data_IF_587678387224
#
_entry.id   IF_587678387224
#
_cell.length_a   1.000
_cell.length_b   1.000
_cell.length_c   1.000
_cell.angle_alpha   90.00
_cell.angle_beta   90.00
_cell.angle_gamma   90.00
#
_symmetry.space_group_name_H-M   'P 1'
#
loop_
_entity.id
_entity.type
_entity.pdbx_description
1 polymer ?
#
# COMPACT_ATOMS: atom_id res chain seq x y z
N UNK A 1 39.68 -20.31 8.93
CA UNK A 1 39.06 -20.14 7.52
C UNK A 1 38.11 -18.83 7.76
N UNK A 2 38.41 -18.04 7.38
CA UNK A 2 37.74 -16.88 7.80
C UNK A 2 36.66 -16.60 6.43
N UNK A 3 35.24 -16.87 7.85
CA UNK A 3 33.99 -16.10 7.01
C UNK A 3 33.88 -14.83 7.70
N UNK A 4 34.27 -13.59 7.56
CA UNK A 4 33.90 -12.50 8.35
C UNK A 4 32.65 -12.03 7.45
N UNK A 5 31.39 -12.37 7.20
CA UNK A 5 30.00 -11.96 7.28
C UNK A 5 29.64 -10.85 8.27
N UNK A 6 30.14 -9.67 7.22
CA UNK A 6 29.65 -8.25 7.78
C UNK A 6 28.37 -8.24 7.77
N UNK A 7 27.55 -7.52 9.03
CA UNK A 7 26.67 -7.27 9.24
C UNK A 7 26.28 -6.39 7.74
N UNK A 8 25.40 -6.97 7.05
CA UNK A 8 24.44 -5.50 5.93
C UNK A 8 23.62 -5.38 6.84
N UNK A 9 24.09 -3.99 6.91
CA UNK A 9 22.92 -3.29 7.49
C UNK A 9 21.93 -3.05 6.77
N UNK A 10 20.54 -3.29 6.61
CA UNK A 10 19.52 -3.47 5.46
C UNK A 10 18.97 -1.99 5.90
N UNK A 11 18.82 -1.01 4.85
CA UNK A 11 18.75 0.65 4.91
C UNK A 11 17.45 0.24 5.89
N UNK A 12 17.66 0.60 6.95
CA UNK A 12 15.98 0.83 7.79
C UNK A 12 15.17 2.62 7.00
N UNK A 13 15.41 2.68 5.70
CA UNK A 13 14.20 3.20 5.01
C UNK A 13 14.03 2.96 3.53
N UNK A 14 13.96 1.99 3.75
CA UNK A 14 13.19 1.56 2.22
C UNK A 14 12.17 3.05 1.66
N UNK A 15 12.60 3.17 0.34
CA UNK A 15 11.61 4.23 -0.04
C UNK A 15 10.12 3.92 -0.13
N UNK A 16 9.96 4.12 0.36
CA UNK A 16 8.02 4.32 0.68
C UNK A 16 7.62 5.03 -0.52
N UNK A 17 8.10 5.59 -1.58
CA UNK A 17 7.23 6.19 -3.12
C UNK A 17 7.34 5.12 -4.19
N UNK A 18 5.86 4.92 -4.18
CA UNK A 18 5.21 5.08 -5.11
C UNK A 18 5.47 5.35 -6.39
N UNK A 19 6.07 4.80 -7.16
CA UNK A 19 6.33 5.85 -8.17
C UNK A 19 4.87 6.17 -8.90
N UNK A 20 4.80 7.27 -8.96
CA UNK A 20 3.56 7.73 -9.09
C UNK A 20 3.56 7.82 -10.88
N UNK A 21 3.09 6.77 -11.61
CA UNK A 21 2.87 7.09 -13.15
C UNK A 21 2.26 8.64 -13.45
N UNK A 22 2.61 9.91 -13.57
CA UNK A 22 2.00 10.94 -13.74
C UNK A 22 1.01 11.10 -15.05
N UNK A 23 -0.12 11.09 -14.93
CA UNK A 23 -1.22 10.68 -16.08
C UNK A 23 -0.61 11.69 -17.24
N UNK A 24 -0.08 11.55 -18.23
CA UNK A 24 0.34 12.16 -19.33
C UNK A 24 -0.97 12.80 -20.02
N UNK A 25 -0.96 13.52 -20.38
CA UNK A 25 -2.73 14.44 -21.73
C UNK A 25 -3.35 15.15 -20.49
N UNK A 26 -3.83 16.15 -21.31
CA UNK A 26 -4.99 17.04 -20.97
C UNK A 26 -6.00 16.40 -21.39
N UNK A 27 -6.44 15.59 -21.02
CA UNK A 27 -7.99 14.96 -21.22
C UNK A 27 -8.94 15.03 -19.49
N UNK A 28 -10.60 14.88 -19.58
CA UNK A 28 -10.99 15.14 -18.26
C UNK A 28 -10.48 13.84 -18.18
N UNK A 29 -10.51 13.66 -16.65
CA UNK A 29 -9.89 11.93 -16.53
C UNK A 29 -11.56 11.52 -15.97
N UNK A 30 -11.72 10.39 -16.71
CA UNK A 30 -12.87 9.27 -16.47
C UNK A 30 -13.04 9.50 -14.89
N UNK A 31 -14.73 9.15 -14.51
CA UNK A 31 -14.65 8.89 -13.23
C UNK A 31 -14.00 8.26 -12.65
N UNK A 32 -14.18 6.76 -13.22
CA UNK A 32 -13.23 5.72 -12.53
C UNK A 32 -11.92 5.52 -12.38
N UNK A 33 -10.96 6.65 -13.57
CA UNK A 33 -9.61 7.09 -12.98
C UNK A 33 -9.67 8.52 -12.14
N UNK A 34 -10.97 9.06 -12.20
CA UNK A 34 -10.56 9.80 -10.93
C UNK A 34 -10.95 8.94 -9.14
N UNK A 35 -11.32 8.12 -9.31
CA UNK A 35 -12.11 7.27 -8.18
C UNK A 35 -10.68 6.05 -7.68
N UNK A 36 -9.76 5.75 -8.48
CA UNK A 36 -8.62 5.41 -8.44
C UNK A 36 -7.67 6.00 -7.98
N UNK A 37 -7.52 6.91 -8.49
CA UNK A 37 -6.58 8.15 -8.03
C UNK A 37 -6.83 8.99 -6.44
N UNK A 38 -8.01 8.81 -5.59
CA UNK A 38 -8.42 9.01 -4.87
C UNK A 38 -8.02 8.35 -3.91
N UNK A 39 -8.06 6.95 -4.17
CA UNK A 39 -7.88 5.93 -3.28
C UNK A 39 -6.53 5.77 -3.08
N UNK A 40 -5.18 6.26 -4.54
CA UNK A 40 -3.87 6.13 -4.73
C UNK A 40 -3.42 7.41 -3.63
N UNK A 41 -4.20 8.43 -3.24
CA UNK A 41 -3.67 9.35 -2.56
C UNK A 41 -3.03 9.10 -0.89
N UNK A 42 -3.86 8.31 -0.61
CA UNK A 42 -3.11 8.02 0.92
C UNK A 42 -1.90 6.87 1.16
N UNK A 43 -1.08 7.13 2.56
CA UNK A 43 -0.10 6.92 2.52
C UNK A 43 0.21 6.42 4.07
N UNK A 44 1.36 5.71 4.69
CA UNK A 44 1.34 5.21 5.73
C UNK A 44 1.71 6.49 6.58
N UNK A 45 2.29 7.53 5.79
CA UNK A 45 2.40 8.88 6.85
C UNK A 45 1.31 9.75 7.07
N UNK A 46 0.30 9.49 6.01
CA UNK A 46 -1.09 9.97 6.05
C UNK A 46 -2.09 9.19 5.64
N UNK A 47 -2.55 8.23 6.33
CA UNK A 47 -3.63 7.20 6.38
C UNK A 47 -4.91 7.84 6.06
N UNK A 48 -5.69 9.10 7.24
CA UNK A 48 -6.71 9.39 7.09
C UNK A 48 -6.34 11.12 6.23
N UNK A 49 -7.25 11.54 5.36
CA UNK A 49 -7.49 12.46 4.33
C UNK A 49 -8.57 13.52 4.27
N UNK A 50 -9.16 15.09 4.71
CA UNK A 50 -9.69 15.64 4.49
C UNK A 50 -10.42 16.28 2.84
N UNK A 51 -11.47 16.07 2.38
CA UNK A 51 -12.05 16.81 1.34
C UNK A 51 -10.95 17.43 0.26
N UNK A 52 -10.64 18.44 1.10
CA UNK A 52 -10.16 19.75 0.98
C UNK A 52 -8.72 19.44 0.22
N UNK A 53 -7.72 18.58 0.75
CA UNK A 53 -6.17 17.50 1.05
C UNK A 53 -6.86 17.08 -0.32
N UNK A 54 -7.29 16.13 -0.21
CA UNK A 54 -7.31 15.21 -1.57
C UNK A 54 -7.76 16.16 -3.04
N UNK A 55 -8.52 17.02 -3.01
CA UNK A 55 -8.68 17.79 -3.73
C UNK A 55 -7.74 18.77 -4.27
N UNK A 56 -6.82 19.14 -3.49
CA UNK A 56 -5.38 20.04 -3.85
C UNK A 56 -4.78 19.32 -4.23
N UNK A 57 -4.60 17.61 -3.79
CA UNK A 57 -3.36 17.31 -4.01
C UNK A 57 -4.01 16.31 -5.35
N UNK A 58 -4.98 16.16 -5.97
CA UNK A 58 -5.16 15.52 -7.37
C UNK A 58 -5.92 16.97 -8.35
N UNK A 59 -5.51 17.95 -7.78
CA UNK A 59 -6.21 18.83 -8.84
C UNK A 59 -7.51 19.34 -9.36
N UNK A 60 -8.51 18.39 -8.60
CA UNK A 60 -9.81 18.46 -8.52
C UNK A 60 -10.62 19.00 -7.85
N UNK A 61 -11.92 19.55 -8.30
CA UNK A 61 -12.92 20.36 -7.87
C UNK A 61 -13.18 19.75 -6.46
N UNK A 62 -13.50 19.89 -5.03
CA UNK A 62 -13.81 19.50 -3.93
C UNK A 62 -15.27 18.98 -3.78
N UNK A 63 -16.52 19.14 -5.14
CA UNK A 63 -17.47 18.22 -5.43
C UNK A 63 -17.24 17.72 -6.21
N UNK A 64 -16.22 16.92 -7.06
CA UNK A 64 -16.18 16.06 -7.71
C UNK A 64 -15.23 15.05 -6.77
N UNK A 65 -14.63 15.18 -5.64
CA UNK A 65 -13.72 14.58 -5.00
C UNK A 65 -14.84 14.33 -3.44
N UNK A 66 -15.61 14.57 -3.27
CA UNK A 66 -16.91 14.89 -2.29
C UNK A 66 -17.71 13.67 -2.96
N UNK A 67 -18.24 13.80 -4.02
CA UNK A 67 -19.17 12.51 -4.94
C UNK A 67 -18.35 11.18 -4.88
N UNK A 68 -16.98 11.68 -5.35
CA UNK A 68 -16.26 9.99 -5.27
C UNK A 68 -15.93 9.43 -3.89
N UNK A 69 -16.02 10.46 -2.55
CA UNK A 69 -15.77 10.07 -1.66
C UNK A 69 -16.49 9.05 -0.99
N UNK A 70 -18.00 9.40 -1.49
CA UNK A 70 -19.20 9.20 -1.06
C UNK A 70 -19.59 7.98 -1.50
N UNK A 71 -19.46 7.92 -2.73
CA UNK A 71 -19.64 6.36 -3.54
C UNK A 71 -18.48 5.07 -2.93
N UNK A 72 -17.17 5.53 -2.85
CA UNK A 72 -16.09 4.78 -2.18
C UNK A 72 -16.66 3.99 -0.97
N UNK A 73 -17.15 5.30 -0.04
CA UNK A 73 -17.52 4.70 0.99
C UNK A 73 -18.73 3.64 1.24
N UNK A 74 -19.69 4.07 0.55
CA UNK A 74 -20.57 2.98 -0.08
C UNK A 74 -20.65 2.14 -0.22
N UNK A 75 -19.48 1.73 -1.21
CA UNK A 75 -18.74 0.41 -1.51
C UNK A 75 -17.43 -0.15 -0.44
N UNK A 76 -17.22 0.43 0.79
CA UNK A 76 -16.37 0.41 1.31
C UNK A 76 -15.14 -0.17 1.12
N UNK A 77 -14.92 0.86 -0.36
CA UNK A 77 -13.57 1.30 -0.29
C UNK A 77 -12.85 2.11 0.12
N UNK A 78 -13.88 3.35 0.56
CA UNK A 78 -13.36 4.32 1.47
C UNK A 78 -13.89 3.61 3.46
N UNK A 79 -13.66 4.86 4.17
CA UNK A 79 -14.45 5.28 5.66
C UNK A 79 -14.00 5.94 5.83
N UNK A 80 -15.63 6.99 6.53
CA UNK A 80 -15.38 8.10 6.53
C UNK A 80 -14.97 8.02 8.35
N UNK A 81 -14.09 8.94 9.09
CA UNK A 81 -14.39 8.72 10.43
C UNK A 81 -15.38 9.77 10.85
N UNK A 82 -16.08 9.29 11.98
CA UNK A 82 -16.79 10.19 12.56
C UNK A 82 -16.98 11.11 13.50
N UNK A 83 -15.43 11.27 13.74
CA UNK A 83 -14.99 11.97 14.80
C UNK A 83 -15.21 13.44 13.99
N UNK A 84 -14.53 13.06 13.07
CA UNK A 84 -13.41 14.48 12.49
C UNK A 84 -13.91 14.64 10.82
N UNK A 85 -14.40 13.37 9.97
CA UNK A 85 -15.44 13.68 8.69
C UNK A 85 -14.37 13.20 7.72
N UNK A 86 -12.92 12.84 8.03
CA UNK A 86 -12.20 12.67 7.14
C UNK A 86 -11.80 11.05 7.09
N UNK A 87 -11.41 10.82 5.61
CA UNK A 87 -11.89 9.27 4.95
C UNK A 87 -10.63 8.72 5.22
N UNK A 88 -10.80 7.56 5.07
CA UNK A 88 -9.02 6.68 5.19
C UNK A 88 -9.93 5.48 3.94
N UNK A 89 -8.51 4.55 4.35
CA UNK A 89 -8.88 3.18 3.38
C UNK A 89 -9.92 2.16 3.91
N UNK A 90 -10.95 1.95 2.87
CA UNK A 90 -11.88 0.82 3.61
C UNK A 90 -11.19 -0.63 3.38
N UNK A 91 -11.93 -1.61 4.49
CA UNK A 91 -11.81 -3.10 4.09
C UNK A 91 -12.15 -3.28 3.01
N UNK A 92 -12.80 -3.57 2.00
CA UNK A 92 -12.96 -3.85 0.92
C UNK A 92 -11.80 -4.31 -0.29
N UNK A 93 -10.69 -3.00 0.08
CA UNK A 93 -9.51 -3.16 -0.25
C UNK A 93 -8.50 -4.18 0.51
N UNK A 94 -8.67 -4.57 1.76
CA UNK A 94 -7.88 -6.28 1.98
C UNK A 94 -8.60 -7.09 1.75
N UNK A 95 -9.59 -7.14 1.27
CA UNK A 95 -10.30 -8.27 0.70
C UNK A 95 -10.06 -8.38 -0.81
N UNK A 96 -10.23 -7.72 -1.29
CA UNK A 96 -9.29 -7.58 -2.69
C UNK A 96 -7.52 -8.37 -2.86
N UNK A 97 -7.09 -7.65 -2.16
CA UNK A 97 -5.52 -7.34 -1.57
C UNK A 97 -5.63 -9.16 -1.18
N UNK A 98 -6.05 -9.63 -0.59
CA UNK A 98 -6.22 -10.98 -0.17
C UNK A 98 -6.49 -12.20 -1.16
N UNK A 99 -7.19 -11.57 -2.32
CA UNK A 99 -7.49 -12.59 -3.31
C UNK A 99 -6.47 -12.71 -4.21
N UNK A 100 -6.02 -11.50 -4.54
CA UNK A 100 -4.45 -11.35 -5.23
C UNK A 100 -3.04 -11.95 -4.40
N UNK A 101 -3.00 -11.71 -3.21
CA UNK A 101 -2.00 -12.55 -2.49
C UNK A 101 -2.33 -13.96 -2.48
N UNK A 102 -3.40 -15.00 -2.70
CA UNK A 102 -3.59 -16.12 -2.97
C UNK A 102 -3.37 -16.37 -4.32
N UNK A 103 -3.20 -16.18 -5.26
CA UNK A 103 -2.41 -16.77 -6.42
C UNK A 103 -1.14 -15.95 -6.34
N UNK A 104 -0.28 -15.47 -5.80
CA UNK A 104 0.86 -15.62 -5.85
C UNK A 104 1.55 -16.52 -4.95
N UNK A 105 2.10 -17.16 -6.11
CA UNK A 105 2.98 -18.87 -5.92
C UNK A 105 3.65 -18.28 -5.07
N UNK A 106 4.59 -17.69 -5.21
CA UNK A 106 5.67 -17.11 -4.12
C UNK A 106 5.39 -16.88 -2.90
N UNK A 107 4.02 -16.41 -2.57
CA UNK A 107 3.77 -16.18 -1.24
C UNK A 107 3.45 -17.85 -0.68
N UNK A 108 2.46 -18.73 -1.46
CA UNK A 108 1.99 -19.86 -0.49
C UNK A 108 3.06 -20.58 -0.43
N UNK A 109 4.48 -20.93 -1.60
CA UNK A 109 5.95 -21.74 -1.27
C UNK A 109 6.61 -21.10 -0.10
N UNK A 110 6.55 -19.83 -0.12
CA UNK A 110 7.81 -19.46 0.81
C UNK A 110 7.13 -19.24 2.55
N UNK A 111 5.89 -19.53 2.91
CA UNK A 111 5.52 -19.29 3.75
C UNK A 111 6.28 -19.98 4.88
N UNK A 112 5.86 -21.17 4.57
CA UNK A 112 6.89 -22.39 5.44
C UNK A 112 8.19 -21.92 5.61
N UNK A 113 8.78 -21.57 4.35
CA UNK A 113 10.61 -21.73 3.96
C UNK A 113 11.15 -20.46 5.13
N UNK A 114 10.02 -19.32 4.97
CA UNK A 114 10.34 -18.19 5.71
C UNK A 114 10.54 -18.24 7.35
N UNK A 115 8.85 -18.56 7.33
CA UNK A 115 8.91 -19.84 8.97
C UNK A 115 9.90 -20.07 9.79
N UNK A 116 10.38 -21.38 8.67
CA UNK A 116 11.87 -22.02 9.09
C UNK A 116 13.38 -21.20 9.16
N UNK A 117 13.11 -20.53 8.05
CA UNK A 117 14.57 -19.33 8.05
C UNK A 117 14.47 -18.75 9.32
N UNK A 118 13.38 -18.08 9.64
CA UNK A 118 13.48 -16.89 11.04
C UNK A 118 13.67 -18.33 12.29
N UNK A 119 13.15 -19.17 12.03
CA UNK A 119 13.22 -19.93 13.27
C UNK A 119 14.96 -20.43 13.61
N UNK A 120 15.97 -20.62 12.35
CA UNK A 120 16.95 -21.45 12.18
C UNK A 120 17.87 -19.84 12.60
N UNK A 121 17.40 -18.40 12.52
CA UNK A 121 18.73 -17.48 12.29
C UNK A 121 18.30 -16.83 13.32
N UNK A 122 16.97 -16.69 14.15
CA UNK A 122 16.44 -15.87 14.87
C UNK A 122 16.41 -14.21 14.45
N UNK A 123 16.37 -14.29 13.00
CA UNK A 123 16.46 -12.82 12.86
C UNK A 123 15.08 -12.51 12.04
N UNK A 124 15.06 -10.96 11.75
CA UNK A 124 13.80 -10.79 10.69
C UNK A 124 13.68 -10.78 9.09
N UNK A 125 13.11 -11.29 9.03
CA UNK A 125 12.89 -12.15 7.44
C UNK A 125 12.16 -11.20 6.88
N UNK A 126 12.25 -10.31 6.03
CA UNK A 126 11.63 -9.88 4.79
C UNK A 126 11.48 -10.62 3.41
N UNK A 127 10.53 -10.84 3.17
CA UNK A 127 9.86 -11.53 1.47
C UNK A 127 9.33 -10.19 0.25
N UNK A 128 9.69 -9.77 -0.43
CA UNK A 128 8.79 -9.23 -0.93
C UNK A 128 9.56 -9.29 -2.54
N UNK A 129 8.53 -8.93 -3.60
CA UNK A 129 8.64 -8.53 -5.05
C UNK A 129 8.75 -7.61 -5.57
N UNK A 130 9.35 -7.37 -6.75
CA UNK A 130 9.84 -6.13 -7.23
C UNK A 130 8.09 -6.20 -8.20
N UNK A 131 7.80 -4.90 -8.50
CA UNK A 131 6.55 -4.89 -8.84
C UNK A 131 6.95 -3.57 -10.49
N UNK A 132 7.55 -3.47 -10.94
CA UNK A 132 8.13 -2.83 -11.96
C UNK A 132 9.23 -1.68 -11.44
N UNK A 133 9.15 -0.83 -10.63
CA UNK A 133 9.95 -0.09 -9.97
C UNK A 133 9.67 0.05 -8.50
N UNK A 134 8.90 -0.79 -8.07
CA UNK A 134 8.30 -1.00 -6.65
C UNK A 134 8.40 -1.89 -6.01
N UNK A 135 8.78 -2.28 -4.56
CA UNK A 135 8.94 -3.01 -3.78
C UNK A 135 7.67 -3.44 -3.13
N UNK A 136 7.03 -4.37 -3.29
CA UNK A 136 5.76 -4.85 -2.25
C UNK A 136 6.16 -6.39 -1.79
N UNK A 137 6.10 -6.14 -0.16
CA UNK A 137 6.31 -6.76 0.99
C UNK A 137 5.26 -8.12 1.39
N UNK A 138 5.88 -9.12 0.68
CA UNK A 138 4.90 -10.41 1.03
C UNK A 138 4.44 -11.18 2.60
N UNK A 139 6.13 -10.95 3.14
CA UNK A 139 5.69 -11.39 4.88
C UNK A 139 6.75 -10.59 5.07
N UNK A 140 6.08 -10.15 6.11
CA UNK A 140 7.21 -9.24 7.49
C UNK A 140 6.95 -9.84 8.55
N UNK A 141 8.46 -10.95 8.69
CA UNK A 141 8.02 -11.25 10.19
C UNK A 141 9.61 -11.15 11.30
N UNK A 142 8.95 -10.56 12.18
CA UNK A 142 9.98 -10.27 12.91
C UNK A 142 10.53 -11.16 13.76
N UNK A 143 11.82 -10.61 14.53
CA UNK A 143 12.85 -12.05 15.23
C UNK A 143 12.09 -11.95 16.12
N UNK A 144 12.04 -13.79 16.55
CA UNK A 144 11.66 -14.46 17.87
C UNK A 144 11.93 -13.73 18.66
N UNK A 145 12.92 -12.68 19.12
CA UNK A 145 13.45 -12.14 20.47
C UNK A 145 12.99 -10.87 20.81
#
# INVERSE_FOLDING_TARGET
MDAKVKPALLPQKVPQKVPQKRPTASGRLSSVTSALLVLKVFSQAESELGISSIAQRLGLAKSTVHRLAVTLAGEGFLEQNPQNGRYRLGLSLFSLGALVRQRMDVSNQAHSLVGALRDLTQESIHLAILDETSIIYLYNMESAQ
#
